data_IF_503976135865
#
_entry.id   IF_503976135865
#
_cell.length_a   1.000
_cell.length_b   1.000
_cell.length_c   1.000
_cell.angle_alpha   90.00
_cell.angle_beta   90.00
_cell.angle_gamma   90.00
#
_symmetry.space_group_name_H-M   'P 1'
#
loop_
_entity.id
_entity.type
_entity.pdbx_description
1 polymer ?
#
# COMPACT_ATOMS: atom_id res chain seq x y z
N UNK A 1 -12.03 -22.03 20.51
CA UNK A 1 -12.68 -21.00 20.23
C UNK A 1 -12.45 -20.52 18.95
N UNK A 2 -13.30 -20.89 17.57
CA UNK A 2 -12.90 -20.61 16.02
C UNK A 2 -12.69 -19.15 15.81
N UNK A 3 -11.50 -19.43 15.40
CA UNK A 3 -10.92 -17.81 14.30
C UNK A 3 -11.08 -18.16 13.01
N UNK A 4 -11.88 -17.69 12.47
CA UNK A 4 -11.52 -17.25 10.82
C UNK A 4 -10.40 -16.68 10.06
N UNK A 5 -10.04 -17.45 9.23
CA UNK A 5 -8.80 -16.70 8.66
C UNK A 5 -9.06 -16.17 6.84
N UNK A 6 -9.35 -15.20 6.83
CA UNK A 6 -10.11 -14.47 5.28
C UNK A 6 -9.00 -13.36 4.97
N UNK A 7 -9.17 -13.89 3.43
CA UNK A 7 -7.93 -13.33 2.42
C UNK A 7 -6.38 -13.28 2.95
N UNK A 8 -6.49 -14.27 4.01
CA UNK A 8 -4.82 -14.28 4.24
C UNK A 8 -4.30 -15.69 2.48
N UNK A 9 -3.14 -15.39 2.35
CA UNK A 9 -1.86 -16.40 1.62
C UNK A 9 -2.11 -17.39 2.51
N UNK A 10 -2.24 -18.67 1.62
CA UNK A 10 -1.74 -20.16 2.36
C UNK A 10 -0.65 -20.62 3.38
N UNK A 11 0.45 -19.08 2.95
CA UNK A 11 1.42 -19.12 3.92
C UNK A 11 1.30 -18.69 4.91
N UNK A 12 0.35 -17.73 5.06
CA UNK A 12 -0.03 -16.56 6.04
C UNK A 12 -1.26 -17.97 7.11
N UNK A 13 -2.22 -18.32 6.64
CA UNK A 13 -2.66 -19.33 7.14
C UNK A 13 -2.54 -20.10 7.93
N UNK A 14 -1.28 -21.03 7.25
CA UNK A 14 -0.51 -21.92 7.65
C UNK A 14 0.34 -21.60 9.07
N UNK A 15 0.81 -20.60 9.11
CA UNK A 15 1.73 -19.50 10.34
C UNK A 15 0.56 -18.78 11.33
N UNK A 16 -0.39 -18.72 10.91
CA UNK A 16 -1.25 -18.29 12.19
C UNK A 16 -1.88 -19.40 12.87
N UNK A 17 -2.20 -21.03 12.27
CA UNK A 17 -2.79 -21.78 12.71
C UNK A 17 -1.88 -22.39 13.85
N UNK A 18 -0.32 -21.66 13.26
CA UNK A 18 1.19 -22.74 14.04
C UNK A 18 1.00 -21.59 15.57
N UNK A 19 0.96 -20.38 14.75
CA UNK A 19 0.79 -19.58 16.42
C UNK A 19 -0.24 -19.50 17.10
N UNK A 20 -1.12 -19.71 16.62
CA UNK A 20 -2.67 -20.06 17.37
C UNK A 20 -2.24 -21.32 18.11
N UNK A 21 -2.05 -22.32 17.60
CA UNK A 21 -2.01 -23.93 18.24
C UNK A 21 -1.36 -24.03 19.15
N UNK A 22 0.22 -23.18 19.29
CA UNK A 22 1.36 -22.62 20.55
C UNK A 22 0.62 -21.57 21.37
N UNK A 23 0.21 -20.65 21.30
CA UNK A 23 -0.22 -19.79 22.17
C UNK A 23 -1.16 -19.75 22.90
N UNK A 24 -2.63 -20.23 22.52
CA UNK A 24 -3.93 -20.41 22.31
C UNK A 24 -4.29 -21.25 22.58
N UNK A 25 -4.70 -22.68 24.25
CA UNK A 25 -4.53 -23.60 24.07
C UNK A 25 -6.50 -23.97 23.85
N UNK A 26 -6.69 -24.57 23.10
CA UNK A 26 -8.41 -24.77 22.56
C UNK A 26 -8.64 -23.82 21.72
N UNK A 27 -8.17 -23.03 20.73
CA UNK A 27 -8.16 -22.08 19.96
C UNK A 27 -7.79 -23.25 18.30
N UNK A 28 -8.77 -22.77 17.37
CA UNK A 28 -8.62 -23.43 16.11
C UNK A 28 -8.95 -22.52 15.41
N UNK A 29 -8.28 -22.58 14.26
CA UNK A 29 -7.94 -21.49 12.86
C UNK A 29 -8.61 -22.32 11.65
N UNK A 30 -9.75 -21.69 10.93
CA UNK A 30 -9.98 -22.13 9.35
C UNK A 30 -9.81 -20.98 8.64
N UNK A 31 -9.43 -21.87 7.59
CA UNK A 31 -9.46 -20.96 6.33
C UNK A 31 -11.06 -20.59 5.62
N UNK A 32 -10.88 -19.19 5.31
CA UNK A 32 -12.02 -18.95 4.43
C UNK A 32 -12.20 -18.75 3.12
N UNK A 33 -12.29 -19.43 2.46
CA UNK A 33 -12.32 -19.01 1.04
C UNK A 33 -14.14 -18.34 0.71
N UNK A 34 -13.94 -16.92 0.87
CA UNK A 34 -15.31 -16.32 1.00
C UNK A 34 -14.85 -14.84 -0.06
N UNK A 35 -15.76 -14.74 -0.96
CA UNK A 35 -15.91 -14.22 -2.26
C UNK A 35 -15.83 -12.28 -1.49
N UNK A 36 -15.44 -11.19 -2.35
CA UNK A 36 -15.34 -10.10 -2.06
C UNK A 36 -16.81 -9.25 -1.20
N UNK A 37 -18.10 -10.09 -1.89
CA UNK A 37 -18.96 -10.01 -1.40
C UNK A 37 -19.97 -10.68 -0.62
N UNK A 38 -19.73 -11.66 -0.24
CA UNK A 38 -20.36 -12.77 0.59
C UNK A 38 -20.35 -12.74 2.68
N UNK A 39 -21.38 -12.77 2.25
CA UNK A 39 -21.10 -13.05 3.90
C UNK A 39 -20.08 -13.94 4.48
N UNK A 40 -19.08 -13.17 6.06
CA UNK A 40 -18.34 -14.38 6.46
C UNK A 40 -19.27 -15.77 7.33
N UNK A 41 -18.59 -16.93 7.22
CA UNK A 41 -19.08 -17.73 8.18
C UNK A 41 -18.43 -17.19 9.69
N UNK A 42 -20.19 -18.01 10.41
CA UNK A 42 -19.69 -17.61 11.47
C UNK A 42 -19.15 -18.31 12.56
N UNK A 43 -18.02 -17.19 13.13
CA UNK A 43 -16.97 -17.34 13.69
C UNK A 43 -16.81 -16.88 15.02
N UNK A 44 -15.94 -17.54 15.84
CA UNK A 44 -15.59 -16.18 17.13
C UNK A 44 -15.00 -15.45 17.15
N UNK A 45 -14.13 -15.37 16.46
CA UNK A 45 -13.30 -13.98 15.90
C UNK A 45 -12.35 -14.20 14.91
N UNK A 46 -12.29 -13.30 13.67
CA UNK A 46 -11.86 -13.03 12.23
C UNK A 46 -10.31 -12.52 12.55
N UNK A 47 -9.68 -13.26 11.67
CA UNK A 47 -8.43 -12.16 11.27
C UNK A 47 -8.66 -12.28 9.72
N UNK A 48 -8.73 -10.63 9.39
CA UNK A 48 -8.71 -10.64 7.87
C UNK A 48 -7.79 -9.48 7.55
N UNK A 49 -7.19 -10.28 6.11
CA UNK A 49 -6.38 -9.01 5.27
C UNK A 49 -7.01 -8.24 4.26
N UNK A 50 -7.28 -7.28 4.88
CA UNK A 50 -7.93 -6.06 3.98
C UNK A 50 -7.28 -5.96 2.37
N UNK A 51 -5.83 -6.39 2.10
CA UNK A 51 -5.38 -6.34 0.71
C UNK A 51 -5.72 -7.32 0.33
N UNK A 52 -5.88 -8.97 1.07
CA UNK A 52 -6.53 -10.09 -0.06
C UNK A 52 -7.72 -9.91 0.26
N UNK A 53 -8.57 -9.33 0.83
CA UNK A 53 -9.98 -9.08 0.87
C UNK A 53 -10.30 -7.73 -0.46
N UNK A 54 -9.53 -7.46 -1.31
CA UNK A 54 -9.45 -6.19 -2.07
C UNK A 54 -9.83 -4.79 -1.50
N UNK A 55 -9.69 -4.97 -0.27
CA UNK A 55 -10.09 -3.49 0.74
C UNK A 55 -8.57 -2.96 0.52
N UNK A 56 -7.25 -2.43 -0.42
CA UNK A 56 -6.32 -2.44 -0.46
C UNK A 56 -6.34 -0.64 0.76
N UNK A 57 -7.04 0.04 0.35
CA UNK A 57 -7.46 1.31 0.96
C UNK A 57 -8.64 1.09 1.70
N UNK A 58 -8.49 2.40 2.63
CA UNK A 58 -10.14 2.80 3.37
C UNK A 58 -10.67 3.99 2.77
N UNK A 59 -11.84 3.11 2.19
CA UNK A 59 -12.80 4.04 1.62
C UNK A 59 -13.90 3.88 2.73
N UNK A 60 -15.36 4.71 2.93
CA UNK A 60 -16.70 4.63 3.62
C UNK A 60 -17.12 3.72 3.11
N UNK A 61 -16.97 3.04 1.87
CA UNK A 61 -17.76 1.71 1.23
C UNK A 61 -16.92 0.71 1.94
N UNK A 62 -15.98 0.51 1.73
CA UNK A 62 -14.63 -0.36 2.01
C UNK A 62 -14.84 -0.16 3.81
N UNK A 63 -15.33 0.41 4.31
CA UNK A 63 -15.98 0.41 5.94
C UNK A 63 -17.04 -0.24 5.92
N UNK A 64 -18.14 0.32 5.64
CA UNK A 64 -19.12 -0.30 5.43
C UNK A 64 -19.14 -1.49 4.97
N UNK A 65 -18.72 -2.17 3.48
CA UNK A 65 -18.99 -3.88 3.68
C UNK A 65 -17.88 -4.31 4.17
N UNK A 66 -16.76 -4.27 4.84
CA UNK A 66 -16.43 -4.32 6.21
C UNK A 66 -17.09 -5.13 7.30
N UNK A 67 -17.61 -4.12 7.95
CA UNK A 67 -18.67 -4.12 8.85
C UNK A 67 -19.73 -4.54 8.42
N UNK A 68 -20.29 -4.86 7.40
CA UNK A 68 -21.50 -5.60 7.10
C UNK A 68 -21.23 -7.12 7.36
N UNK A 69 -20.15 -7.43 6.77
CA UNK A 69 -19.61 -8.24 6.42
C UNK A 69 -19.39 -9.06 7.73
N UNK A 70 -18.11 -8.08 9.10
CA UNK A 70 -18.09 -8.92 10.12
C UNK A 70 -19.59 -9.07 10.86
N UNK A 71 -20.46 -8.63 10.68
CA UNK A 71 -22.08 -8.25 11.45
C UNK A 71 -21.60 -8.14 13.27
N UNK A 72 -20.90 -7.39 13.66
CA UNK A 72 -20.46 -7.08 15.40
C UNK A 72 -19.53 -8.35 15.40
N UNK A 73 -18.98 -8.94 14.59
CA UNK A 73 -18.49 -9.54 15.57
C UNK A 73 -16.58 -9.50 15.41
N UNK A 74 -15.90 -9.29 16.55
CA UNK A 74 -14.53 -9.31 16.87
C UNK A 74 -13.74 -9.70 15.76
N UNK A 75 -12.99 -9.24 15.50
CA UNK A 75 -12.12 -9.21 14.45
C UNK A 75 -10.33 -8.27 14.92
N UNK A 76 -9.33 -9.15 14.29
CA UNK A 76 -8.12 -8.40 14.01
C UNK A 76 -7.98 -8.02 12.77
N UNK A 77 -7.96 -6.98 12.14
CA UNK A 77 -7.45 -6.64 10.71
C UNK A 77 -6.07 -6.22 10.05
N UNK A 78 -6.40 -6.83 9.54
CA UNK A 78 -5.09 -7.10 8.80
C UNK A 78 -4.53 -5.91 7.38
N UNK A 79 -4.05 -4.72 7.57
CA UNK A 79 -3.65 -3.58 6.71
C UNK A 79 -2.49 -3.91 6.38
N UNK A 80 -2.44 -3.52 4.88
CA UNK A 80 -1.32 -3.73 3.87
C UNK A 80 -0.02 -2.55 4.36
N UNK A 81 1.26 -3.09 4.43
CA UNK A 81 2.31 -2.93 4.90
C UNK A 81 2.68 -0.92 5.01
N UNK A 82 2.05 -0.49 3.85
CA UNK A 82 2.21 0.97 4.20
C UNK A 82 1.23 1.82 3.36
N UNK A 83 -0.33 1.66 3.89
CA UNK A 83 -1.21 1.81 4.33
C UNK A 83 -1.52 2.50 5.39
N UNK A 84 -1.52 3.89 5.83
CA UNK A 84 -2.33 4.35 7.04
C UNK A 84 -3.31 4.81 6.98
N UNK A 85 -4.11 5.00 5.89
CA UNK A 85 -5.40 5.19 5.36
C UNK A 85 -6.52 4.62 6.43
N UNK A 86 -6.27 3.02 6.97
CA UNK A 86 -7.37 2.60 7.71
C UNK A 86 -7.15 3.06 8.97
N UNK A 87 -6.00 4.05 9.23
CA UNK A 87 -6.15 4.68 10.68
C UNK A 87 -6.91 5.38 11.06
N UNK A 88 -7.83 6.20 9.84
CA UNK A 88 -8.88 7.07 9.77
C UNK A 88 -10.23 6.23 10.03
N UNK A 89 -10.24 5.03 10.29
CA UNK A 89 -11.24 3.92 10.74
C UNK A 89 -11.37 4.31 12.28
N UNK A 90 -12.81 5.00 12.31
CA UNK A 90 -13.32 5.56 13.62
C UNK A 90 -13.37 4.97 14.66
N UNK A 91 -12.43 5.19 15.86
CA UNK A 91 -12.34 4.75 17.05
C UNK A 91 -13.31 3.83 17.39
N UNK A 92 -13.84 4.52 17.45
CA UNK A 92 -15.62 4.29 18.24
C UNK A 92 -16.05 3.25 18.32
N UNK A 93 -16.24 2.70 16.66
CA UNK A 93 -16.37 1.69 15.64
C UNK A 93 -15.67 0.26 16.36
N UNK A 94 -13.94 0.77 16.25
CA UNK A 94 -13.33 -0.05 16.91
C UNK A 94 -13.21 -0.46 18.29
N UNK A 95 -13.65 0.24 19.08
CA UNK A 95 -13.94 -0.29 20.27
C UNK A 95 -15.07 -0.81 20.87
N UNK A 96 -16.33 -0.51 19.69
CA UNK A 96 -17.98 -0.78 19.68
C UNK A 96 -18.06 -2.33 19.27
N UNK A 97 -17.11 -2.67 18.34
CA UNK A 97 -16.83 -4.49 17.65
C UNK A 97 -15.57 -5.12 17.76
N UNK A 98 -14.95 -4.24 19.08
CA UNK A 98 -13.55 -5.22 19.53
C UNK A 98 -12.66 -5.91 18.52
N UNK A 99 -12.87 -4.52 17.46
CA UNK A 99 -11.83 -4.60 16.42
C UNK A 99 -10.60 -4.01 16.63
N UNK A 100 -9.23 -4.59 16.29
CA UNK A 100 -7.85 -4.34 16.53
C UNK A 100 -7.40 -4.25 15.04
N UNK A 101 -6.74 -3.28 14.68
CA UNK A 101 -5.96 -2.66 13.30
C UNK A 101 -4.26 -3.27 13.41
N UNK A 102 -4.21 -4.07 13.13
CA UNK A 102 -2.30 -4.28 12.71
C UNK A 102 -2.21 -3.82 11.31
N UNK A 103 -0.75 -3.29 11.28
CA UNK A 103 0.13 -3.08 9.76
C UNK A 103 0.99 -4.14 9.79
N UNK A 104 0.70 -4.40 8.36
CA UNK A 104 2.32 -5.32 7.76
C UNK A 104 3.47 -4.51 7.95
N UNK A 105 4.40 -5.08 8.07
CA UNK A 105 5.12 -6.41 8.70
C UNK A 105 4.27 -6.16 10.25
N UNK A 106 3.68 -6.94 10.93
CA UNK A 106 3.62 -7.15 12.33
C UNK A 106 4.63 -8.57 12.95
N UNK A 107 4.94 -8.30 13.83
CA UNK A 107 5.35 -9.35 14.38
C UNK A 107 4.32 -10.26 15.02
N UNK A 108 5.31 -11.71 14.97
CA UNK A 108 4.36 -12.60 16.39
C UNK A 108 3.84 -12.68 17.79
N UNK A 109 4.31 -11.55 18.30
CA UNK A 109 3.83 -10.54 19.67
C UNK A 109 2.66 -10.10 19.39
N UNK A 110 2.70 -8.59 18.16
CA UNK A 110 1.70 -8.18 18.14
C UNK A 110 0.68 -8.62 17.34
N UNK A 111 0.94 -9.57 16.93
CA UNK A 111 -0.44 -10.61 16.20
C UNK A 111 -0.97 -11.61 17.78
N UNK A 112 -0.23 -11.91 18.90
CA UNK A 112 -0.96 -12.33 19.62
C UNK A 112 -1.54 -11.38 20.48
N UNK A 113 -1.19 -10.44 20.92
CA UNK A 113 -1.57 -9.47 21.46
C UNK A 113 -2.92 -8.96 21.27
N UNK A 114 -3.22 -8.43 19.52
CA UNK A 114 -4.10 -8.43 19.08
C UNK A 114 -5.52 -9.26 19.18
N UNK A 115 -5.15 -10.73 19.14
CA UNK A 115 -5.83 -11.59 18.74
C UNK A 115 -6.20 -11.65 20.23
N UNK A 116 -5.85 -11.39 21.59
CA UNK A 116 -6.08 -11.32 22.79
C UNK A 116 -6.91 -10.11 23.19
N UNK A 117 -6.67 -9.28 22.74
CA UNK A 117 -6.97 -8.15 22.75
C UNK A 117 -8.84 -8.38 21.82
N UNK A 118 -9.04 -8.59 20.67
CA UNK A 118 -9.93 -8.88 19.84
C UNK A 118 -10.83 -9.77 20.66
N UNK A 119 -10.54 -10.99 21.51
CA UNK A 119 -11.33 -11.51 22.21
C UNK A 119 -11.64 -11.75 23.36
N UNK A 120 -11.03 -10.43 24.33
CA UNK A 120 -11.50 -9.94 25.40
C UNK A 120 -12.66 -8.93 25.19
N UNK A 121 -13.02 -8.48 24.05
CA UNK A 121 -13.90 -7.43 24.04
C UNK A 121 -14.98 -8.14 23.79
N UNK A 122 -15.21 -9.74 23.76
CA UNK A 122 -16.30 -10.05 23.76
C UNK A 122 -17.36 -9.73 24.49
N UNK A 123 -17.88 -8.52 24.07
CA UNK A 123 -19.30 -8.24 24.98
C UNK A 123 -20.65 -9.38 24.84
N UNK A 124 -21.01 -10.37 25.90
CA UNK A 124 -22.10 -11.37 25.80
C UNK A 124 -22.99 -10.33 25.09
N UNK A 125 -24.11 -11.07 24.25
CA UNK A 125 -25.22 -10.20 23.22
C UNK A 125 -25.91 -10.35 24.81
N UNK A 126 -25.86 -8.57 24.81
CA UNK A 126 -26.87 -7.44 26.08
C UNK A 126 -28.35 -7.76 25.35
N UNK A 127 -29.18 -8.78 25.95
CA UNK A 127 -30.78 -8.99 25.97
C UNK A 127 -31.09 -7.33 25.96
N UNK A 128 -32.01 -7.15 24.98
CA UNK A 128 -32.45 -5.60 25.11
C UNK A 128 -33.50 -5.27 26.64
N UNK A 129 -32.96 -4.81 27.78
CA UNK A 129 -33.64 -4.32 28.77
C UNK A 129 -34.29 -3.00 28.54
N UNK A 130 -35.48 -2.35 28.00
CA UNK A 130 -35.90 -1.02 27.85
C UNK A 130 -35.44 -0.03 28.60
N UNK A 131 -35.44 1.10 27.63
CA UNK A 131 -35.64 2.70 28.58
C UNK A 131 -36.60 2.79 29.74
N UNK A 132 -36.14 3.96 30.48
CA UNK A 132 -35.87 5.17 30.69
C UNK A 132 -36.35 6.71 30.35
N UNK A 133 -36.25 7.55 29.19
CA UNK A 133 -36.49 9.18 29.53
C UNK A 133 -36.14 9.90 30.56
N UNK A 134 -35.32 10.86 29.91
CA UNK A 134 -35.14 11.79 30.88
C UNK A 134 -36.40 12.81 30.85
N UNK A 135 -36.31 14.07 31.94
CA UNK A 135 -36.21 15.58 30.95
C UNK A 135 -35.40 16.50 31.96
N UNK A 136 -34.88 17.40 30.91
CA UNK A 136 -35.35 18.86 31.17
C UNK A 136 -33.74 19.74 31.79
N UNK A 137 -32.90 20.38 31.03
CA UNK A 137 -32.21 21.45 31.02
C UNK A 137 -33.25 23.12 31.71
N UNK A 138 -32.60 23.94 32.12
CA UNK A 138 -32.33 25.32 30.95
C UNK A 138 -31.29 26.27 30.92
N UNK A 139 -30.57 27.23 30.18
CA UNK A 139 -30.35 28.38 30.48
C UNK A 139 -29.04 28.97 31.21
N UNK A 140 -28.10 29.59 30.62
CA UNK A 140 -28.10 30.94 29.42
C UNK A 140 -26.34 31.15 29.08
N UNK A 141 -25.76 31.83 28.15
CA UNK A 141 -26.07 32.81 27.67
C UNK A 141 -25.00 32.96 26.64
N UNK A 142 -25.25 33.39 25.34
CA UNK A 142 -24.61 34.68 24.38
C UNK A 142 -24.68 35.54 24.48
N UNK A 143 -23.85 36.64 23.45
CA UNK A 143 -21.87 36.74 23.08
C UNK A 143 -21.97 38.13 23.29
N UNK A 144 -21.19 39.03 22.49
CA UNK A 144 -20.70 39.05 20.99
C UNK A 144 -19.21 38.81 20.84
N UNK A 145 -18.62 38.58 19.32
CA UNK A 145 -18.59 39.27 17.93
C UNK A 145 -17.23 39.52 17.88
N UNK A 146 -16.55 39.66 17.26
CA UNK A 146 -15.49 40.52 16.58
C UNK A 146 -14.42 39.69 15.28
N UNK A 147 -14.57 39.48 13.70
CA UNK A 147 -13.57 39.06 12.82
C UNK A 147 -13.53 40.75 12.49
N UNK A 148 -12.44 41.07 11.36
CA UNK A 148 -11.48 40.14 10.83
C UNK A 148 -9.83 40.75 10.47
N UNK A 149 -9.43 40.53 10.36
CA UNK A 149 -8.40 40.83 9.47
C UNK A 149 -6.70 39.76 8.71
N UNK A 150 -7.42 39.84 7.63
CA UNK A 150 -6.03 39.34 6.26
C UNK A 150 -4.93 40.22 6.36
N UNK A 151 -3.69 39.72 5.89
CA UNK A 151 -2.77 40.25 5.25
C UNK A 151 -1.48 39.35 5.53
N UNK A 152 -1.00 39.09 4.40
CA UNK A 152 0.60 39.11 3.50
C UNK A 152 1.39 38.23 4.36
N UNK A 153 2.09 37.59 3.25
CA UNK A 153 3.63 36.69 3.33
C UNK A 153 4.24 37.42 3.09
N UNK A 154 5.74 36.67 3.19
CA UNK A 154 6.54 37.49 1.98
C UNK A 154 7.56 36.42 1.36
N UNK A 155 7.95 36.39 0.21
CA UNK A 155 8.90 36.07 -0.66
C UNK A 155 10.06 36.49 -0.55
N UNK A 156 11.20 35.48 -0.60
CA UNK A 156 12.31 35.78 -1.41
C UNK A 156 13.64 35.68 -0.36
N UNK A 157 14.94 34.79 -0.56
CA UNK A 157 15.83 35.49 -1.00
C UNK A 157 16.85 34.10 -1.93
N UNK A 158 17.70 33.92 -2.73
CA UNK A 158 18.21 33.44 -3.94
C UNK A 158 19.67 33.18 -3.52
N UNK A 159 20.51 32.26 -3.57
CA UNK A 159 21.65 32.09 -4.65
C UNK A 159 22.70 30.81 -3.54
N UNK A 160 23.17 30.77 -5.03
CA UNK A 160 23.59 29.77 -6.43
C UNK A 160 23.84 28.52 -6.95
N UNK A 161 23.82 28.21 -7.47
CA UNK A 161 24.28 26.88 -8.47
C UNK A 161 25.70 26.44 -8.67
N UNK A 162 26.39 25.69 -8.15
CA UNK A 162 27.79 25.24 -9.25
C UNK A 162 27.71 24.35 -10.01
N UNK A 163 27.68 24.73 -11.57
CA UNK A 163 27.89 24.06 -12.39
C UNK A 163 29.03 23.53 -12.28
N UNK A 164 29.38 21.96 -12.59
CA UNK A 164 29.95 21.64 -13.84
C UNK A 164 29.49 20.62 -14.62
N UNK A 165 29.64 20.42 -16.12
CA UNK A 165 29.69 19.72 -17.03
C UNK A 165 28.13 19.33 -17.64
N UNK A 166 27.69 19.78 -18.31
CA UNK A 166 26.52 19.16 -19.44
C UNK A 166 27.66 18.41 -20.04
N UNK A 167 27.43 16.63 -20.31
CA UNK A 167 27.29 15.88 -21.12
C UNK A 167 25.94 15.73 -22.26
N UNK A 168 26.10 16.10 -23.04
CA UNK A 168 25.06 16.29 -24.01
C UNK A 168 24.18 14.49 -23.62
N UNK A 169 23.20 14.47 -22.85
CA UNK A 169 22.07 13.27 -22.83
C UNK A 169 21.41 13.33 -23.48
N UNK A 170 20.96 12.41 -24.28
CA UNK A 170 20.10 12.54 -24.98
C UNK A 170 18.69 12.56 -24.01
N UNK A 171 17.22 12.65 -24.39
CA UNK A 171 16.25 12.66 -23.57
C UNK A 171 15.29 12.22 -24.09
N UNK A 172 14.05 11.32 -23.79
CA UNK A 172 13.65 10.19 -24.11
C UNK A 172 12.13 10.56 -23.08
N UNK A 173 10.97 10.34 -23.95
CA UNK A 173 9.93 10.85 -22.93
C UNK A 173 9.09 9.63 -22.83
N UNK A 174 8.69 8.69 -21.82
CA UNK A 174 7.40 7.87 -21.89
C UNK A 174 7.09 7.32 -23.39
N UNK A 175 6.33 8.23 -24.11
CA UNK A 175 5.65 8.04 -25.01
C UNK A 175 6.65 7.43 -26.43
N UNK A 176 8.10 8.11 -26.32
CA UNK A 176 9.07 7.56 -27.28
C UNK A 176 9.35 6.88 -26.96
N UNK A 177 9.67 5.92 -26.13
CA UNK A 177 10.68 5.08 -24.89
C UNK A 177 9.12 3.98 -25.36
N UNK A 178 7.77 4.20 -25.02
CA UNK A 178 6.77 3.14 -25.58
C UNK A 178 6.76 2.74 -27.30
N UNK A 179 7.28 3.44 -28.75
CA UNK A 179 7.04 3.55 -29.78
C UNK A 179 8.51 3.12 -30.04
N UNK A 180 9.38 2.75 -29.11
CA UNK A 180 10.64 2.24 -29.65
C UNK A 180 10.70 0.84 -29.77
N UNK A 181 10.19 -0.19 -29.29
CA UNK A 181 9.68 -1.67 -29.06
C UNK A 181 9.35 -1.92 -30.11
N UNK A 182 8.91 -1.27 -31.10
CA UNK A 182 7.73 -1.41 -32.15
C UNK A 182 9.07 -1.18 -33.70
N UNK A 183 10.14 -0.72 -33.40
CA UNK A 183 10.92 -0.31 -34.72
C UNK A 183 12.56 -0.67 -34.95
N UNK A 184 12.41 -1.79 -34.07
CA UNK A 184 13.55 -3.14 -34.65
C UNK A 184 13.00 -4.22 -35.43
N UNK A 185 14.08 -4.07 -36.23
CA UNK A 185 13.25 -5.29 -37.65
C UNK A 185 14.31 -6.54 -36.96
N UNK A 186 13.17 -7.03 -37.04
CA UNK A 186 13.61 -8.88 -36.38
C UNK A 186 13.81 -9.76 -35.11
N UNK A 187 13.71 -8.32 -33.98
CA UNK A 187 13.72 -9.03 -32.78
C UNK A 187 12.70 -8.41 -31.56
N UNK A 188 11.95 -9.11 -30.82
CA UNK A 188 11.12 -8.72 -29.62
C UNK A 188 11.82 -8.14 -28.99
N UNK A 189 11.28 -7.04 -28.26
CA UNK A 189 12.21 -6.10 -27.14
C UNK A 189 12.39 -7.36 -25.80
N UNK A 190 13.38 -7.11 -25.20
CA UNK A 190 13.35 -7.50 -23.90
C UNK A 190 12.14 -7.68 -22.61
N UNK A 191 12.02 -8.80 -22.25
CA UNK A 191 10.83 -8.41 -21.61
C UNK A 191 10.50 -7.51 -20.58
N UNK A 192 11.92 -7.29 -19.95
CA UNK A 192 11.39 -5.91 -19.29
C UNK A 192 11.05 -4.84 -19.84
N UNK A 193 11.61 -4.10 -20.99
CA UNK A 193 11.72 -2.96 -21.80
C UNK A 193 10.02 -3.07 -21.59
N UNK A 194 9.22 -4.03 -22.40
CA UNK A 194 8.10 -4.41 -22.26
C UNK A 194 7.17 -4.24 -21.40
N UNK A 195 7.47 -4.60 -20.04
CA UNK A 195 6.68 -4.44 -18.65
C UNK A 195 6.75 -3.20 -18.58
N UNK A 196 7.99 -2.59 -18.53
CA UNK A 196 8.19 -0.75 -18.16
C UNK A 196 7.81 0.13 -19.09
N UNK A 197 7.67 -0.09 -20.28
CA UNK A 197 7.03 0.33 -21.16
C UNK A 197 5.26 0.59 -20.91
N UNK A 198 4.98 -0.71 -20.74
CA UNK A 198 3.74 -0.62 -20.22
C UNK A 198 2.97 -0.14 -19.15
N UNK A 199 3.95 -0.37 -18.15
CA UNK A 199 3.88 0.46 -16.68
C UNK A 199 3.56 2.00 -16.83
N UNK A 200 4.98 2.78 -17.69
CA UNK A 200 5.08 4.03 -18.08
C UNK A 200 3.64 4.39 -18.46
N UNK A 201 2.86 3.72 -19.52
CA UNK A 201 1.87 4.18 -20.05
C UNK A 201 0.61 4.45 -19.30
N UNK A 202 0.51 3.49 -17.74
CA UNK A 202 -0.56 4.28 -17.18
C UNK A 202 -0.36 5.39 -16.40
N UNK A 203 0.70 6.16 -16.92
CA UNK A 203 0.83 7.62 -16.00
C UNK A 203 0.46 7.75 -14.19
N UNK A 204 0.39 6.80 -14.10
CA UNK A 204 0.63 6.14 -12.26
C UNK A 204 1.65 5.75 -11.90
N UNK A 205 2.07 6.72 -10.81
CA UNK A 205 3.64 5.78 -9.70
C UNK A 205 3.48 4.30 -9.88
N UNK A 206 4.53 3.92 -9.73
CA UNK A 206 4.70 2.54 -9.66
C UNK A 206 6.58 2.10 -9.27
N UNK A 207 6.09 1.08 -8.52
CA UNK A 207 7.57 0.29 -8.05
C UNK A 207 7.83 -0.76 -8.28
N UNK A 208 8.94 -0.84 -9.42
CA UNK A 208 9.68 -2.21 -9.45
C UNK A 208 10.88 -2.82 -8.82
N UNK A 209 9.92 -3.73 -8.30
CA UNK A 209 11.11 -4.86 -7.07
C UNK A 209 11.68 -6.21 -7.81
N UNK A 210 12.94 -5.48 -7.89
CA UNK A 210 14.18 -6.61 -8.63
C UNK A 210 14.34 -7.85 -7.59
N UNK A 211 14.67 -7.63 -6.30
CA UNK A 211 14.92 -8.51 -5.15
C UNK A 211 13.99 -7.69 -4.12
N UNK A 212 14.30 -8.37 -2.80
CA UNK A 212 14.49 -7.71 -1.70
C UNK A 212 15.17 -5.99 -0.97
N UNK A 213 15.98 -6.29 -2.15
CA UNK A 213 17.33 -5.14 -1.66
C UNK A 213 16.80 -4.26 -3.25
N UNK A 214 17.03 -4.66 -3.95
CA UNK A 214 17.22 -3.78 -5.47
C UNK A 214 15.52 -3.53 -5.91
N UNK A 215 15.69 -2.36 -5.85
CA UNK A 215 14.33 -1.66 -6.02
C UNK A 215 14.12 -0.17 -7.22
N UNK A 216 13.37 -0.14 -7.71
CA UNK A 216 12.81 1.45 -8.85
C UNK A 216 11.23 1.57 -9.09
N UNK A 217 11.61 3.03 -8.32
CA UNK A 217 10.11 3.83 -8.04
C UNK A 217 10.06 4.98 -9.50
N UNK A 218 8.94 4.61 -10.14
CA UNK A 218 9.35 5.74 -11.40
C UNK A 218 7.81 6.78 -10.97
N UNK A 219 7.93 7.95 -11.49
CA UNK A 219 6.98 8.39 -11.64
C UNK A 219 6.56 9.41 -12.75
N UNK A 220 5.84 8.71 -13.70
CA UNK A 220 5.50 9.34 -15.18
C UNK A 220 5.15 10.83 -15.10
N UNK A 221 4.01 11.19 -14.42
CA UNK A 221 3.76 12.55 -14.66
C UNK A 221 4.36 13.57 -13.81
N UNK A 222 4.86 13.36 -12.32
CA UNK A 222 5.93 13.72 -12.35
C UNK A 222 7.52 14.13 -12.77
N UNK A 223 8.19 12.91 -13.73
CA UNK A 223 9.13 13.05 -14.51
C UNK A 223 10.54 12.65 -14.13
N UNK A 224 9.80 12.09 -12.56
CA UNK A 224 11.18 11.26 -12.13
C UNK A 224 11.34 9.66 -11.43
N UNK A 225 12.46 9.41 -11.36
CA UNK A 225 12.43 8.15 -10.61
C UNK A 225 13.89 7.94 -10.07
N UNK A 226 13.68 7.11 -8.89
CA UNK A 226 14.48 6.75 -7.96
C UNK A 226 14.91 5.41 -7.96
N UNK A 227 16.07 5.51 -7.76
CA UNK A 227 16.87 3.43 -8.05
C UNK A 227 18.10 3.21 -7.09
N UNK A 228 17.94 2.60 -6.03
CA UNK A 228 19.41 1.60 -5.60
C UNK A 228 19.50 0.59 -6.03
N UNK A 229 18.90 0.27 -7.15
CA UNK A 229 19.17 -1.32 -8.49
C UNK A 229 20.80 -0.06 -9.16
N UNK A 230 21.81 -1.45 -8.71
CA UNK A 230 22.97 -1.06 -9.38
C UNK A 230 23.01 -1.02 -11.04
N UNK A 231 24.07 -0.53 -11.92
CA UNK A 231 24.05 -0.72 -13.19
C UNK A 231 24.32 -1.89 -13.48
N UNK A 232 25.12 -3.22 -13.37
CA UNK A 232 25.32 -4.44 -13.55
C UNK A 232 24.00 -5.18 -13.62
N UNK A 233 23.34 -4.97 -12.50
CA UNK A 233 21.73 -5.84 -12.06
C UNK A 233 20.92 -5.24 -13.33
N UNK A 234 20.72 -3.66 -13.73
CA UNK A 234 20.13 -2.86 -15.09
C UNK A 234 20.13 -3.80 -15.71
N UNK A 235 21.14 -4.08 -16.60
CA UNK A 235 21.61 -4.80 -17.64
C UNK A 235 21.82 -5.96 -17.72
N UNK A 236 22.01 -6.83 -16.44
CA UNK A 236 21.45 -8.43 -16.68
C UNK A 236 19.60 -8.54 -16.44
N UNK A 237 19.09 -7.70 -15.87
CA UNK A 237 17.76 -7.72 -15.78
C UNK A 237 17.18 -7.04 -17.55
N UNK A 238 17.37 -6.34 -17.80
CA UNK A 238 17.23 -5.85 -19.17
C UNK A 238 17.55 -6.83 -20.57
N UNK A 239 18.86 -8.05 -20.23
CA UNK A 239 19.19 -8.93 -21.15
C UNK A 239 19.00 -10.53 -20.70
N UNK A 240 18.25 -10.88 -19.66
CA UNK A 240 17.76 -12.01 -19.04
C UNK A 240 16.12 -12.28 -19.06
N UNK A 241 15.47 -12.35 -19.99
CA UNK A 241 14.10 -12.63 -19.36
C UNK A 241 13.93 -13.61 -18.46
N UNK A 242 14.14 -14.59 -18.30
CA UNK A 242 13.62 -15.02 -17.04
C UNK A 242 13.93 -14.42 -15.47
N UNK A 243 14.88 -13.52 -15.44
CA UNK A 243 14.87 -12.28 -14.28
C UNK A 243 13.97 -11.30 -14.49
N UNK A 244 13.92 -11.39 -15.79
CA UNK A 244 12.55 -10.57 -16.11
C UNK A 244 11.07 -10.27 -15.68
N UNK A 245 11.17 -11.99 -15.97
CA UNK A 245 9.40 -12.79 -15.65
C UNK A 245 9.91 -13.16 -14.11
N UNK A 246 10.37 -12.46 -13.29
CA UNK A 246 10.42 -12.83 -11.89
C UNK A 246 9.99 -11.89 -10.96
N UNK A 247 10.24 -10.46 -11.96
CA UNK A 247 9.73 -9.32 -10.64
C UNK A 247 8.83 -8.44 -10.48
N UNK A 248 8.82 -7.80 -9.90
CA UNK A 248 6.91 -7.41 -8.77
C UNK A 248 6.82 -6.00 -9.57
N UNK A 249 5.65 -5.32 -10.58
CA UNK A 249 5.77 -4.10 -10.31
C UNK A 249 4.37 -3.75 -10.43
N UNK A 250 4.46 -3.01 -9.10
CA UNK A 250 3.37 -2.47 -8.05
C UNK A 250 3.15 -1.16 -8.32
N UNK A 251 1.62 -0.94 -8.30
CA UNK A 251 1.72 0.52 -8.31
C UNK A 251 1.40 1.05 -7.54
N UNK A 252 2.05 2.48 -7.21
CA UNK A 252 1.55 3.15 -5.66
C UNK A 252 1.46 4.46 -5.81
N UNK A 253 0.49 5.37 -4.67
CA UNK A 253 0.39 6.67 -4.91
C UNK A 253 1.45 7.61 -5.15
N UNK A 254 1.04 8.57 -6.25
CA UNK A 254 1.84 9.71 -5.74
C UNK A 254 1.70 10.28 -5.13
N UNK A 255 1.43 10.45 -3.40
CA UNK A 255 1.54 11.06 -2.42
C UNK A 255 2.92 10.58 -1.87
N UNK A 256 2.82 8.76 -2.09
CA UNK A 256 3.77 8.08 -0.93
C UNK A 256 4.89 7.79 -1.95
N UNK A 257 5.25 7.87 -3.43
CA UNK A 257 6.23 7.64 -4.15
C UNK A 257 7.14 8.41 -3.49
N UNK A 258 7.30 9.65 -3.78
CA UNK A 258 8.03 10.62 -3.28
C UNK A 258 8.84 10.27 -1.53
N UNK A 259 8.31 10.14 -0.16
CA UNK A 259 8.61 9.35 0.35
C UNK A 259 9.21 8.28 0.38
N UNK A 260 8.48 7.35 -0.45
CA UNK A 260 9.23 6.30 -0.65
C UNK A 260 10.81 5.85 -0.46
N UNK A 261 10.64 6.48 -1.88
CA UNK A 261 12.62 7.18 -2.13
C UNK A 261 12.90 7.55 -1.47
N UNK A 262 12.53 8.68 -0.68
CA UNK A 262 14.22 8.81 0.39
C UNK A 262 13.66 8.17 1.88
N UNK A 263 12.96 7.53 2.03
CA UNK A 263 12.94 6.41 3.36
C UNK A 263 13.91 5.16 2.66
N UNK A 264 13.82 4.55 1.48
CA UNK A 264 14.79 3.91 1.04
C UNK A 264 16.11 4.25 0.96
N UNK A 265 16.52 5.57 0.87
CA UNK A 265 17.90 6.32 0.61
C UNK A 265 18.17 6.07 -0.77
N UNK A 266 16.68 5.97 -1.96
CA UNK A 266 17.20 6.26 -3.08
C UNK A 266 18.06 7.79 -3.89
N UNK A 267 18.38 7.58 -4.47
CA UNK A 267 19.22 8.78 -5.23
C UNK A 267 17.94 9.21 -6.60
N UNK A 268 17.27 10.25 -6.62
CA UNK A 268 16.07 10.70 -7.34
C UNK A 268 17.08 11.27 -8.21
N UNK A 269 16.32 11.00 -9.82
CA UNK A 269 17.29 11.24 -10.99
C UNK A 269 15.42 11.49 -11.86
N UNK A 270 16.25 12.72 -12.84
CA UNK A 270 14.69 13.42 -13.70
C UNK A 270 14.76 12.01 -14.75
N UNK A 271 13.34 11.43 -14.89
CA UNK A 271 12.64 9.90 -15.64
C UNK A 271 13.41 10.09 -17.25
N UNK A 272 13.63 11.20 -17.95
CA UNK A 272 14.01 11.16 -19.48
C UNK A 272 15.32 10.86 -19.75
N UNK A 273 16.35 11.55 -18.57
CA UNK A 273 17.74 10.73 -19.66
C UNK A 273 17.89 9.60 -18.95
N UNK A 274 17.67 9.06 -17.87
CA UNK A 274 17.79 7.34 -17.14
C UNK A 274 17.28 6.61 -18.23
N UNK A 275 15.36 6.84 -19.08
CA UNK A 275 15.11 6.46 -20.14
C UNK A 275 16.00 6.31 -21.21
N UNK A 276 16.76 7.21 -22.12
CA UNK A 276 17.22 7.55 -23.15
C UNK A 276 18.59 6.62 -22.62
N UNK A 277 18.96 6.79 -21.34
CA UNK A 277 20.51 5.62 -20.63
C UNK A 277 20.16 4.07 -21.23
N UNK A 278 18.48 3.87 -20.41
CA UNK A 278 18.16 2.13 -20.34
C UNK A 278 18.27 2.42 -21.86
N UNK A 279 17.38 2.65 -22.99
CA UNK A 279 17.35 2.37 -23.96
C UNK A 279 19.05 2.30 -25.10
N UNK A 280 19.83 3.26 -24.73
CA UNK A 280 20.77 3.09 -25.54
C UNK A 280 21.83 2.30 -25.66
N UNK A 281 21.69 2.04 -23.80
CA UNK A 281 22.56 0.84 -23.69
C UNK A 281 22.36 -0.49 -23.55
N UNK A 282 21.28 -0.77 -24.15
CA UNK A 282 20.57 -1.57 -24.72
C UNK A 282 20.76 -1.78 -26.34
N UNK A 283 20.53 -0.89 -26.81
CA UNK A 283 20.67 -0.50 -28.57
C UNK A 283 22.58 -0.83 -29.04
N UNK A 284 23.53 -0.26 -28.09
CA UNK A 284 24.62 -0.16 -28.51
C UNK A 284 25.60 -1.70 -28.14
N UNK A 285 24.86 -2.67 -27.29
CA UNK A 285 25.04 -4.01 -26.84
C UNK A 285 24.80 -4.72 -28.39
N UNK A 286 23.77 -4.36 -28.99
CA UNK A 286 23.67 -5.12 -30.19
C UNK A 286 23.55 -5.06 -31.91
N UNK A 287 24.71 -3.70 -31.39
CA UNK A 287 25.07 -3.15 -32.87
C UNK A 287 26.44 -3.92 -32.78
#
# INVERSE_FOLDING_TARGET
MNVALVGLTTREEVALGMLVGKSQPGWQCSAVTAGLDESLPPADLYVVDLAGRGMRRWTEEAQSDLLKALDGAPAVLVAPAFDQTWSALDSHLMKSQSLVLLHKPYGTEDMRAALKQAAAGRATPVQPKALPVAPSVPHGVLPPESAPRVIASPVMAAMPPSSPVAQEGGKMTAGEFQARPGTFPGHEPPLFMRMLGEALALHNPFEVRVSFLNRMIFHPDAQWMASNTSLPVLEDLCGNDALASSIEIDTIDDKDAMARALRLGMPIEPLEPFLWKLAHEQLDKKA
#
